data_IF_908887942775
#
_entry.id   IF_908887942775
#
_cell.length_a   1.000
_cell.length_b   1.000
_cell.length_c   1.000
_cell.angle_alpha   90.00
_cell.angle_beta   90.00
_cell.angle_gamma   90.00
#
_symmetry.space_group_name_H-M   'P 1'
#
loop_
_entity.id
_entity.type
_entity.pdbx_description
1 polymer ?
#
# COMPACT_ATOMS: atom_id res chain seq x y z
N UNK A 1 51.09 -48.29 -10.54
CA UNK A 1 51.02 -46.73 -10.78
C UNK A 1 49.47 -46.09 -10.54
N UNK A 2 49.59 -45.48 -9.41
CA UNK A 2 48.01 -45.28 -8.27
C UNK A 2 47.77 -43.95 -8.54
N UNK A 3 46.84 -43.38 -9.53
CA UNK A 3 46.23 -42.24 -9.87
C UNK A 3 45.66 -41.86 -8.56
N UNK A 4 45.95 -41.10 -7.73
CA UNK A 4 45.09 -39.78 -6.57
C UNK A 4 44.26 -38.93 -7.16
N UNK A 5 42.67 -39.41 -7.06
CA UNK A 5 42.48 -37.78 -7.89
C UNK A 5 41.61 -37.03 -6.56
N UNK A 6 42.65 -35.72 -6.70
CA UNK A 6 42.35 -34.97 -5.71
C UNK A 6 40.88 -33.80 -5.72
N UNK A 7 39.50 -34.35 -5.59
CA UNK A 7 38.54 -33.32 -5.62
C UNK A 7 38.48 -32.26 -4.90
N UNK A 8 38.79 -31.09 -5.30
CA UNK A 8 38.55 -29.83 -5.14
C UNK A 8 37.43 -29.48 -4.80
N UNK A 9 36.64 -29.57 -3.83
CA UNK A 9 35.26 -28.86 -3.40
C UNK A 9 35.11 -27.61 -3.25
N UNK A 10 34.92 -27.11 -4.33
CA UNK A 10 34.27 -25.37 -4.27
C UNK A 10 33.21 -25.72 -3.33
N UNK A 11 33.65 -24.47 -2.34
CA UNK A 11 33.26 -23.47 -1.41
C UNK A 11 32.31 -22.93 -1.94
N UNK A 12 30.95 -22.64 -2.46
CA UNK A 12 29.91 -21.60 -2.79
C UNK A 12 29.61 -20.51 -1.49
N UNK A 13 30.71 -19.61 -1.43
CA UNK A 13 30.46 -18.31 -0.80
C UNK A 13 28.40 -18.14 -0.70
N UNK A 14 28.16 -18.06 0.58
CA UNK A 14 26.86 -17.37 0.65
C UNK A 14 26.46 -16.19 -0.34
N UNK A 15 25.27 -16.64 -1.00
CA UNK A 15 24.94 -14.98 -1.87
C UNK A 15 24.42 -14.08 -0.41
N UNK A 16 25.52 -12.81 -1.09
CA UNK A 16 24.48 -11.54 -0.25
C UNK A 16 23.28 -11.66 0.51
N UNK A 17 23.19 -11.21 1.06
CA UNK A 17 21.62 -11.77 1.79
C UNK A 17 21.37 -9.95 1.54
N UNK A 18 19.80 -10.19 0.58
CA UNK A 18 19.39 -9.24 -0.28
C UNK A 18 18.67 -8.41 1.19
N UNK A 19 19.38 -7.75 2.12
CA UNK A 19 18.76 -6.52 2.84
C UNK A 19 18.56 -5.54 2.15
N UNK A 20 16.64 -5.09 2.29
CA UNK A 20 16.57 -3.84 2.42
C UNK A 20 16.53 -3.08 3.26
N UNK A 21 17.71 -2.16 3.00
CA UNK A 21 17.88 -0.96 4.60
C UNK A 21 16.65 0.12 4.71
N UNK A 22 16.54 0.46 5.70
CA UNK A 22 15.90 1.62 6.52
C UNK A 22 16.41 2.39 5.75
N UNK A 23 15.56 3.39 4.77
CA UNK A 23 15.96 5.15 4.01
C UNK A 23 16.00 6.02 4.84
N UNK A 24 17.09 6.51 4.97
CA UNK A 24 16.76 8.41 5.20
C UNK A 24 16.36 8.96 4.46
N UNK A 25 15.30 9.92 4.63
CA UNK A 25 15.14 10.79 3.71
C UNK A 25 13.88 10.78 3.12
N UNK A 26 13.29 9.89 3.66
CA UNK A 26 11.84 9.80 3.22
C UNK A 26 10.58 10.17 3.97
N UNK A 27 11.23 10.92 4.63
CA UNK A 27 10.03 11.83 5.52
C UNK A 27 9.68 11.05 7.09
N UNK A 28 8.71 11.71 7.66
CA UNK A 28 8.51 10.84 9.41
C UNK A 28 7.07 10.16 9.39
N UNK A 29 6.55 10.15 8.35
CA UNK A 29 5.48 9.58 8.35
C UNK A 29 4.97 8.36 8.76
N UNK A 30 3.83 8.19 9.64
CA UNK A 30 4.47 7.25 11.07
C UNK A 30 2.55 6.26 10.80
N UNK A 31 2.04 5.29 10.47
CA UNK A 31 0.95 4.66 10.45
C UNK A 31 0.95 3.48 11.55
N UNK A 32 0.56 3.33 12.82
CA UNK A 32 0.57 2.80 13.96
C UNK A 32 -0.04 1.58 13.52
N UNK A 33 0.62 0.59 13.65
CA UNK A 33 0.20 -0.89 12.85
C UNK A 33 0.41 -2.02 14.43
N UNK A 34 -0.85 -2.97 14.46
CA UNK A 34 -1.00 -3.95 15.57
C UNK A 34 0.49 -4.84 15.25
N UNK A 35 1.92 -4.77 16.18
CA UNK A 35 3.18 -5.63 16.24
C UNK A 35 3.88 -5.25 17.44
N UNK A 36 4.17 -6.18 17.58
CA UNK A 36 5.46 -6.05 18.41
C UNK A 36 6.55 -6.04 18.04
N UNK A 37 6.69 -5.84 16.86
CA UNK A 37 8.36 -5.71 16.29
C UNK A 37 8.65 -4.25 15.78
N UNK A 38 9.67 -3.85 16.92
CA UNK A 38 9.43 -2.01 16.11
C UNK A 38 9.91 -2.37 14.71
N UNK A 39 11.03 -3.03 13.98
CA UNK A 39 11.31 -3.02 12.99
C UNK A 39 10.32 -3.40 11.81
N UNK A 40 9.09 -3.90 12.06
CA UNK A 40 8.42 -4.23 11.05
C UNK A 40 7.57 -3.38 10.96
N UNK A 41 7.45 -2.55 12.07
CA UNK A 41 6.79 -1.27 12.20
C UNK A 41 7.11 -0.03 11.36
N UNK A 42 8.80 0.16 11.66
CA UNK A 42 9.71 1.09 10.81
C UNK A 42 9.75 0.56 9.18
N UNK A 43 9.70 -0.58 8.98
CA UNK A 43 9.35 -1.44 7.76
C UNK A 43 8.18 -0.71 7.22
N UNK A 44 7.31 -1.34 7.86
CA UNK A 44 5.79 -0.61 7.53
C UNK A 44 5.61 1.11 6.84
N UNK A 45 6.19 1.64 7.68
CA UNK A 45 5.83 3.41 7.61
C UNK A 45 7.12 3.50 6.45
N UNK A 46 7.83 2.96 6.58
CA UNK A 46 8.72 3.10 4.86
C UNK A 46 7.75 2.58 3.82
N UNK A 47 7.52 1.14 3.63
CA UNK A 47 6.58 0.99 3.04
C UNK A 47 5.81 2.01 2.34
N UNK A 48 5.06 2.70 3.24
CA UNK A 48 3.83 3.50 3.16
C UNK A 48 4.47 4.44 2.31
N UNK A 49 5.40 5.45 3.31
CA UNK A 49 6.06 6.44 2.46
C UNK A 49 6.60 6.09 0.84
N UNK A 50 7.09 5.08 0.68
CA UNK A 50 7.65 4.33 -1.09
C UNK A 50 5.93 4.39 -1.60
N UNK A 51 4.48 4.02 -1.22
CA UNK A 51 3.82 3.99 -1.76
C UNK A 51 3.43 5.00 -2.69
N UNK A 52 2.96 5.97 -1.28
CA UNK A 52 3.18 7.83 -1.55
C UNK A 52 3.88 8.32 -2.58
N UNK A 53 5.14 8.31 -2.34
CA UNK A 53 6.15 8.51 -3.35
C UNK A 53 6.07 7.66 -4.77
N UNK A 54 4.64 6.60 -4.87
CA UNK A 54 4.83 5.92 -5.87
C UNK A 54 5.81 4.73 -6.47
N UNK A 55 7.43 4.94 -5.45
CA UNK A 55 7.85 3.63 -5.97
C UNK A 55 6.99 2.08 -4.92
N UNK A 56 6.25 1.75 -5.67
CA UNK A 56 5.61 0.75 -5.45
C UNK A 56 6.74 -0.71 -5.24
N UNK A 57 7.22 -0.90 -6.17
CA UNK A 57 8.14 -1.76 -5.96
C UNK A 57 9.43 -2.04 -4.77
N UNK A 58 9.63 -0.82 -4.34
CA UNK A 58 10.74 -0.73 -3.03
C UNK A 58 9.72 -1.11 -1.80
N UNK A 59 8.39 -0.53 -1.93
CA UNK A 59 7.15 -0.25 -1.25
C UNK A 59 6.88 -1.90 -0.54
N UNK A 60 6.45 -2.48 -2.00
CA UNK A 60 6.63 -4.40 -1.43
C UNK A 60 7.62 -4.65 -1.24
N UNK A 61 8.71 -4.49 -1.62
CA UNK A 61 10.49 -4.98 -0.59
C UNK A 61 10.12 -4.62 0.65
N UNK A 62 9.82 -3.14 0.89
CA UNK A 62 9.39 -3.24 2.19
C UNK A 62 8.77 -4.21 2.97
N UNK A 63 7.66 -3.82 2.84
CA UNK A 63 6.68 -4.33 3.42
C UNK A 63 6.54 -6.04 3.35
N UNK A 64 7.49 -6.58 2.64
CA UNK A 64 8.25 -8.27 2.65
C UNK A 64 9.02 -8.17 3.72
N UNK A 65 9.96 -7.31 4.02
CA UNK A 65 10.71 -7.25 4.99
C UNK A 65 10.62 -6.75 6.08
N UNK A 66 9.47 -6.40 6.53
CA UNK A 66 8.29 -6.09 7.81
C UNK A 66 7.87 -7.33 7.94
N UNK A 67 7.31 -8.09 6.79
CA UNK A 67 7.15 -9.49 7.34
C UNK A 67 8.13 -10.45 7.78
N UNK A 68 9.43 -10.58 7.44
CA UNK A 68 10.59 -10.81 8.07
C UNK A 68 10.38 -10.81 9.55
N UNK A 69 10.27 -10.13 9.87
CA UNK A 69 10.19 -9.57 11.43
C UNK A 69 9.31 -9.63 12.30
N UNK A 70 7.61 -9.94 11.45
CA UNK A 70 6.74 -10.09 12.21
C UNK A 70 5.71 -10.64 10.91
N UNK A 71 5.93 -12.22 11.14
CA UNK A 71 5.04 -12.95 9.90
C UNK A 71 3.39 -13.30 10.32
N UNK A 72 3.26 -12.20 12.05
CA UNK A 72 1.44 -12.45 11.93
C UNK A 72 1.17 -10.83 11.60
N UNK A 73 2.32 -10.01 10.79
CA UNK A 73 1.68 -8.17 10.78
C UNK A 73 0.41 -8.77 9.55
N UNK A 74 -0.87 -8.53 10.12
CA UNK A 74 -2.07 -8.59 9.11
C UNK A 74 -1.89 -7.12 8.19
N UNK A 75 -1.23 -5.73 8.63
CA UNK A 75 -1.34 -5.23 7.64
C UNK A 75 0.12 -4.75 6.78
N UNK A 76 1.10 -5.62 6.83
CA UNK A 76 1.95 -5.72 6.23
C UNK A 76 1.71 -6.55 5.44
N UNK A 77 1.21 -7.39 5.06
CA UNK A 77 -0.11 -8.18 4.01
C UNK A 77 -0.62 -7.21 3.15
N UNK A 78 -1.80 -6.21 3.89
CA UNK A 78 -2.16 -5.57 3.61
C UNK A 78 -1.49 -4.30 2.53
N UNK A 79 -0.03 -4.05 3.45
CA UNK A 79 0.82 -3.01 2.19
C UNK A 79 1.01 -3.48 0.97
N UNK A 80 1.32 -4.65 1.05
CA UNK A 80 1.63 -5.66 -0.26
C UNK A 80 0.29 -5.30 -1.31
N UNK A 81 -0.72 -5.79 -0.68
CA UNK A 81 -1.82 -6.08 -1.64
C UNK A 81 -2.24 -4.43 -1.98
N UNK A 82 -2.66 -3.45 -1.66
CA UNK A 82 -2.08 -1.92 -1.88
C UNK A 82 -1.39 -1.73 -2.94
N UNK A 83 -0.25 -1.90 -2.40
CA UNK A 83 1.39 -1.64 -3.55
C UNK A 83 1.59 -2.50 -4.74
N UNK A 84 1.06 -3.59 -4.76
CA UNK A 84 0.69 -4.15 -6.59
C UNK A 84 -0.12 -3.70 -7.04
N UNK A 85 -1.44 -2.96 -6.34
CA UNK A 85 -2.79 -3.34 -6.99
C UNK A 85 -2.28 -1.75 -8.03
N UNK A 86 -3.61 -1.43 -8.93
CA UNK A 86 -3.83 -0.24 -9.45
C UNK A 86 -3.89 0.75 -9.09
N UNK A 87 -3.24 2.23 -9.65
CA UNK A 87 -3.13 3.25 -9.03
C UNK A 87 -2.95 4.62 -10.23
N UNK A 88 -3.02 5.50 -10.02
CA UNK A 88 -3.48 6.56 -11.55
C UNK A 88 -2.28 6.52 -12.63
N UNK A 89 -1.35 6.28 -12.22
CA UNK A 89 -0.27 6.09 -12.94
C UNK A 89 0.13 4.76 -13.43
N UNK A 90 -0.41 3.94 -12.88
CA UNK A 90 -0.19 2.18 -13.51
C UNK A 90 -1.51 1.31 -13.55
N UNK A 91 -1.69 0.99 -14.66
CA UNK A 91 -2.77 -0.31 -14.43
C UNK A 91 -2.20 -1.50 -13.41
N UNK A 92 -3.16 -2.40 -13.32
CA UNK A 92 -2.75 -3.74 -13.10
C UNK A 92 -2.50 -5.21 -14.01
N UNK A 93 -1.34 -5.00 -14.16
CA UNK A 93 -0.79 -6.68 -14.86
C UNK A 93 -1.37 -7.77 -14.10
N UNK A 94 -0.57 -8.62 -15.18
CA UNK A 94 -1.22 -10.45 -14.02
C UNK A 94 -0.73 -10.65 -13.24
N UNK A 95 0.76 -9.63 -12.73
CA UNK A 95 1.40 -10.84 -11.84
C UNK A 95 1.50 -9.42 -10.65
N UNK A 96 0.75 -8.38 -10.99
CA UNK A 96 0.57 -7.71 -9.80
C UNK A 96 -1.03 -8.24 -9.26
N UNK A 97 -1.68 -8.50 -9.67
CA UNK A 97 -3.12 -9.08 -9.29
C UNK A 97 -3.04 -9.72 -8.81
N UNK A 98 -2.08 -10.88 -8.98
CA UNK A 98 -1.99 -12.59 -8.66
C UNK A 98 -1.25 -12.16 -7.53
N UNK A 99 -0.31 -10.86 -7.13
CA UNK A 99 0.27 -11.20 -5.98
C UNK A 99 -0.52 -10.36 -4.75
N UNK A 100 -1.39 -9.28 -5.36
CA UNK A 100 -2.44 -8.23 -4.56
C UNK A 100 -3.58 -9.40 -3.98
N UNK A 101 -3.98 -9.89 -4.86
CA UNK A 101 -4.96 -10.75 -4.21
C UNK A 101 -4.29 -11.95 -3.20
N UNK A 102 -3.37 -12.83 -3.64
CA UNK A 102 -2.64 -13.67 -2.70
C UNK A 102 -2.67 -12.91 -1.17
N UNK A 103 -1.91 -11.89 -1.03
CA UNK A 103 -1.78 -10.45 -0.27
C UNK A 103 -2.54 -10.57 0.47
N UNK A 104 -4.23 -10.04 -0.21
CA UNK A 104 -4.81 -9.39 0.47
C UNK A 104 -5.61 -10.66 1.62
N UNK A 105 -5.70 -12.06 0.71
CA UNK A 105 -6.02 -13.59 1.69
C UNK A 105 -5.00 -13.70 2.56
N UNK A 106 -3.84 -12.97 2.65
CA UNK A 106 -3.08 -13.40 3.86
C UNK A 106 -3.10 -12.72 4.92
N UNK A 107 -4.02 -11.44 4.70
CA UNK A 107 -4.23 -10.08 5.58
C UNK A 107 -5.62 -10.64 6.18
N UNK A 108 -6.27 -10.81 5.48
CA UNK A 108 -7.40 -11.43 5.92
C UNK A 108 -7.26 -12.53 6.95
N UNK A 109 -6.84 -14.04 6.96
CA UNK A 109 -5.74 -14.73 7.73
C UNK A 109 -5.65 -14.10 8.95
N UNK A 110 -4.51 -13.38 8.97
CA UNK A 110 -4.50 -12.55 10.44
C UNK A 110 -5.16 -11.70 11.12
N UNK A 111 -6.38 -11.12 10.55
CA UNK A 111 -6.87 -10.27 11.15
C UNK A 111 -7.56 -10.84 12.20
N UNK A 112 -7.42 -12.11 13.09
CA UNK A 112 -7.80 -11.45 14.22
C UNK A 112 -6.30 -11.10 15.43
N UNK A 113 -5.34 -10.79 14.58
CA UNK A 113 -4.29 -10.37 15.63
C UNK A 113 -4.31 -9.04 15.48
N UNK A 114 -5.35 -7.80 14.56
CA UNK A 114 -5.36 -6.95 14.22
C UNK A 114 -6.44 -6.25 15.00
N UNK A 115 -6.00 -4.61 15.11
CA UNK A 115 -7.01 -3.92 15.56
C UNK A 115 -8.59 -3.41 14.84
N UNK A 116 -9.46 -2.88 15.14
CA UNK A 116 -10.61 -2.94 14.58
C UNK A 116 -10.37 -2.15 13.98
N UNK A 117 -9.46 -1.35 13.59
CA UNK A 117 -9.44 0.24 12.27
C UNK A 117 -7.99 -0.94 11.78
N UNK A 118 -7.63 -1.53 11.64
CA UNK A 118 -6.71 -2.25 10.93
C UNK A 118 -7.74 -3.21 9.95
N UNK A 119 -8.82 -4.12 10.90
CA UNK A 119 -9.79 -4.89 10.19
C UNK A 119 -10.34 -4.29 9.32
N UNK A 120 -11.13 -2.59 9.54
CA UNK A 120 -11.82 -2.28 8.64
C UNK A 120 -10.80 -1.40 7.04
N UNK A 121 -9.49 -1.32 7.00
CA UNK A 121 -8.78 -1.65 5.83
C UNK A 121 -8.65 -2.46 5.27
N UNK A 122 -8.73 -3.89 5.72
CA UNK A 122 -8.26 -4.99 5.39
C UNK A 122 -10.03 -4.74 4.61
N UNK A 123 -10.64 -4.65 4.90
CA UNK A 123 -12.03 -5.53 4.80
C UNK A 123 -11.84 -4.66 2.96
N UNK A 124 -11.85 -3.37 3.51
CA UNK A 124 -12.01 -1.96 2.30
C UNK A 124 -11.41 -2.91 0.94
N UNK A 125 -10.14 -3.19 1.33
CA UNK A 125 -9.42 -3.55 -0.18
C UNK A 125 -9.77 -4.73 -0.11
N UNK A 126 -10.34 -5.66 0.73
CA UNK A 126 -11.01 -7.24 0.19
C UNK A 126 -11.50 -6.92 -1.08
N UNK A 127 -12.56 -5.39 -0.65
CA UNK A 127 -14.24 -5.36 -1.53
C UNK A 127 -13.12 -5.17 -2.71
N UNK A 128 -12.18 -4.25 -2.79
CA UNK A 128 -11.41 -3.94 -4.64
C UNK A 128 -11.28 -5.49 -5.34
N UNK A 129 -10.56 -5.93 -4.79
CA UNK A 129 -10.31 -7.73 -5.35
C UNK A 129 -11.19 -8.83 -5.35
N UNK A 130 -12.20 -8.40 -4.28
CA UNK A 130 -13.54 -9.17 -4.53
C UNK A 130 -13.11 -10.65 -4.24
N UNK A 131 -13.83 -11.72 -4.83
CA UNK A 131 -13.85 -13.02 -4.66
C UNK A 131 -12.92 -13.66 -6.13
N UNK A 132 -12.84 -13.04 -7.15
CA UNK A 132 -12.02 -13.46 -8.28
C UNK A 132 -11.28 -12.18 -9.04
N UNK A 133 -9.77 -12.59 -9.55
CA UNK A 133 -9.16 -11.88 -9.77
C UNK A 133 -9.66 -11.64 -11.58
N UNK A 134 -10.53 -11.49 -11.97
CA UNK A 134 -11.31 -11.14 -13.47
C UNK A 134 -12.39 -10.26 -13.17
N UNK A 135 -12.55 -9.94 -12.31
CA UNK A 135 -13.30 -8.26 -12.02
C UNK A 135 -13.27 -7.13 -12.93
N UNK A 136 -13.86 -6.43 -13.93
CA UNK A 136 -13.49 -5.43 -14.35
C UNK A 136 -12.94 -3.94 -13.60
N UNK A 137 -12.06 -3.22 -14.23
CA UNK A 137 -11.06 -2.39 -13.53
C UNK A 137 -12.65 -1.18 -12.54
N UNK A 138 -13.15 -0.89 -13.53
CA UNK A 138 -13.91 0.26 -13.12
C UNK A 138 -14.56 0.15 -12.14
N UNK A 139 -15.10 -1.41 -12.03
CA UNK A 139 -16.15 -2.05 -10.97
C UNK A 139 -15.30 -2.09 -9.68
N UNK A 140 -14.29 -2.63 -9.62
CA UNK A 140 -13.40 -2.49 -8.60
C UNK A 140 -12.96 -1.30 -7.71
N UNK A 141 -12.82 -0.48 -8.99
CA UNK A 141 -12.32 1.32 -8.07
C UNK A 141 -13.24 1.21 -7.30
N UNK A 142 -14.45 1.49 -7.92
CA UNK A 142 -15.98 1.82 -7.69
C UNK A 142 -16.02 0.98 -6.51
N UNK A 143 -15.76 0.09 -5.92
CA UNK A 143 -16.17 -0.57 -4.66
C UNK A 143 -14.89 -0.28 -3.40
N UNK A 144 -14.07 0.13 -3.94
CA UNK A 144 -12.99 0.03 -3.19
C UNK A 144 -13.08 1.82 -2.92
N UNK A 145 -13.30 2.68 -3.78
CA UNK A 145 -13.90 4.00 -3.19
C UNK A 145 -15.21 3.75 -2.14
N UNK A 146 -16.08 3.14 -2.31
CA UNK A 146 -17.25 2.92 -1.64
C UNK A 146 -17.11 2.44 -0.21
N UNK A 147 -16.11 1.26 -0.31
CA UNK A 147 -15.57 0.78 1.31
C UNK A 147 -14.62 1.76 1.68
N UNK A 148 -13.50 2.72 1.02
CA UNK A 148 -13.16 3.84 1.90
C UNK A 148 -13.64 4.76 2.25
N UNK A 149 -14.76 5.12 1.93
CA UNK A 149 -15.79 6.13 1.90
C UNK A 149 -16.14 5.60 3.77
N UNK A 150 -16.52 4.34 3.93
CA UNK A 150 -17.07 3.75 5.27
C UNK A 150 -15.58 4.25 5.88
N UNK A 151 -14.51 3.27 5.58
CA UNK A 151 -13.38 3.89 6.47
C UNK A 151 -13.06 5.14 7.21
N UNK A 152 -12.93 6.22 5.97
CA UNK A 152 -12.93 7.18 6.28
C UNK A 152 -13.78 8.01 6.94
N UNK A 153 -15.26 7.50 6.86
CA UNK A 153 -16.71 8.21 7.63
C UNK A 153 -16.46 7.56 9.35
N UNK A 154 -15.50 6.32 9.47
CA UNK A 154 -15.37 6.04 10.69
C UNK A 154 -14.41 6.13 11.51
N UNK A 155 -13.44 6.63 11.35
CA UNK A 155 -12.25 6.98 11.55
C UNK A 155 -11.90 8.17 11.31
N UNK A 156 -12.64 9.66 11.52
CA UNK A 156 -12.25 11.10 10.71
C UNK A 156 -10.93 11.80 10.79
N UNK A 157 -10.44 11.49 11.84
CA UNK A 157 -8.92 12.04 12.54
C UNK A 157 -8.35 11.21 12.41
N UNK A 158 -8.25 9.92 11.54
CA UNK A 158 -6.70 9.09 10.41
C UNK A 158 -7.31 9.56 9.65
N UNK A 159 -6.18 10.47 9.20
CA UNK A 159 -5.20 11.29 8.07
C UNK A 159 -5.47 10.01 6.63
N UNK A 160 -4.56 8.54 7.27
CA UNK A 160 -4.52 8.46 6.38
C UNK A 160 -5.56 7.40 5.59
N UNK A 161 -6.55 7.39 6.24
CA UNK A 161 -7.90 6.80 5.99
C UNK A 161 -8.31 7.84 5.35
N UNK A 162 -8.51 9.05 5.14
CA UNK A 162 -8.83 10.27 4.59
C UNK A 162 -8.50 9.95 2.82
N UNK A 163 -6.61 10.05 3.15
CA UNK A 163 -6.22 9.72 2.32
C UNK A 163 -6.07 8.95 0.96
N UNK A 164 -6.18 7.69 1.99
CA UNK A 164 -6.70 6.52 1.06
C UNK A 164 -7.78 6.61 0.12
N UNK A 165 -9.22 7.52 1.25
CA UNK A 165 -10.08 7.78 0.00
C UNK A 165 -9.80 8.41 -0.89
N UNK A 166 -9.01 8.98 -0.91
CA UNK A 166 -8.82 10.54 -1.69
C UNK A 166 -8.34 9.42 -2.85
N UNK A 167 -7.00 8.72 -2.90
CA UNK A 167 -7.16 8.07 -3.26
C UNK A 167 -7.44 7.26 -4.53
N UNK A 168 -8.32 6.63 -3.89
CA UNK A 168 -9.38 5.45 -4.19
C UNK A 168 -10.71 6.52 -4.88
N UNK A 169 -11.17 7.55 -4.37
CA UNK A 169 -11.98 8.76 -5.22
C UNK A 169 -10.61 9.18 -6.77
N UNK A 170 -9.79 9.36 -6.64
CA UNK A 170 -8.77 9.38 -7.76
C UNK A 170 -8.64 7.89 -8.66
N UNK A 171 -8.93 7.31 -8.12
CA UNK A 171 -8.78 6.11 -9.32
C UNK A 171 -10.14 6.02 -10.10
N UNK A 172 -11.32 6.53 -9.79
CA UNK A 172 -12.30 6.43 -10.43
C UNK A 172 -12.62 7.10 -12.16
N UNK A 173 -11.70 8.41 -11.74
CA UNK A 173 -11.68 9.08 -13.14
C UNK A 173 -9.76 9.60 -13.58
N UNK A 174 -8.31 8.44 -13.68
CA UNK A 174 -7.48 8.83 -13.31
C UNK A 174 -6.72 10.11 -14.77
N UNK A 175 -6.07 10.89 -14.04
CA UNK A 175 -6.15 11.90 -14.90
C UNK A 175 -7.06 12.69 -15.14
N UNK A 176 -8.57 12.51 -15.06
CA UNK A 176 -9.63 13.21 -15.35
C UNK A 176 -10.22 14.05 -14.01
N UNK A 177 -9.86 14.87 -13.79
CA UNK A 177 -10.68 15.72 -12.77
C UNK A 177 -11.12 16.77 -12.68
N UNK A 178 -10.53 17.57 -14.48
CA UNK A 178 -10.39 19.33 -14.37
C UNK A 178 -11.69 19.49 -15.98
N UNK A 179 -12.34 19.77 -16.11
CA UNK A 179 -12.95 20.05 -16.93
C UNK A 179 -12.01 21.44 -17.61
N UNK A 180 -12.09 21.92 -19.09
CA UNK A 180 -10.86 22.72 -19.84
C UNK A 180 -11.23 24.11 -19.31
N UNK A 181 -11.98 23.99 -18.57
CA UNK A 181 -12.62 25.93 -18.12
C UNK A 181 -12.06 25.73 -16.53
N UNK A 182 -11.33 24.64 -16.44
CA UNK A 182 -10.14 24.44 -15.15
C UNK A 182 -11.64 24.26 -13.91
N UNK A 183 -12.83 24.37 -13.89
CA UNK A 183 -14.09 23.88 -13.00
C UNK A 183 -13.48 22.31 -12.67
N UNK A 184 -14.09 21.99 -11.34
CA UNK A 184 -13.52 20.51 -10.76
C UNK A 184 -14.91 19.25 -11.85
N UNK A 185 -14.60 18.32 -12.24
CA UNK A 185 -15.40 17.16 -12.57
C UNK A 185 -16.26 16.53 -11.52
N UNK A 186 -17.59 16.17 -11.63
CA UNK A 186 -17.95 15.98 -10.20
C UNK A 186 -17.37 14.66 -9.17
N UNK A 187 -17.20 15.21 -8.43
CA UNK A 187 -16.04 14.31 -6.96
C UNK A 187 -15.19 14.60 -6.95
N UNK A 188 -14.45 15.73 -8.32
CA UNK A 188 -13.73 16.18 -7.94
C UNK A 188 -13.53 17.04 -6.24
N UNK A 189 -14.22 17.64 -6.07
CA UNK A 189 -14.62 18.54 -4.70
C UNK A 189 -14.74 18.24 -3.84
N UNK A 190 -15.23 16.97 -3.63
CA UNK A 190 -14.78 15.89 -2.63
C UNK A 190 -13.67 15.56 -2.45
N UNK A 191 -12.80 15.17 -3.64
CA UNK A 191 -11.57 14.78 -3.54
C UNK A 191 -10.89 15.41 -2.64
N UNK A 192 -10.63 17.13 -3.46
CA UNK A 192 -10.12 18.51 -3.13
C UNK A 192 -10.33 18.61 -1.38
N UNK A 193 -11.68 18.22 -1.00
CA UNK A 193 -11.64 19.10 0.65
C UNK A 193 -11.47 18.05 1.24
N UNK A 194 -11.30 16.98 0.78
CA UNK A 194 -10.77 15.76 2.26
C UNK A 194 -9.29 16.15 2.09
N UNK A 195 -8.49 15.94 0.92
CA UNK A 195 -6.79 16.46 0.79
C UNK A 195 -6.50 17.63 1.58
N UNK A 196 -7.30 19.15 1.23
CA UNK A 196 -6.94 20.06 1.90
C UNK A 196 -7.37 19.97 2.98
N UNK A 197 -8.12 19.51 3.73
CA UNK A 197 -8.21 18.68 5.21
C UNK A 197 -7.21 18.00 6.37
N UNK A 198 -6.53 17.48 5.01
CA UNK A 198 -5.42 16.48 5.43
C UNK A 198 -4.36 17.74 5.68
N UNK A 199 -3.95 18.15 4.77
CA UNK A 199 -2.96 19.25 4.58
C UNK A 199 -2.79 20.14 5.46
N UNK A 200 -3.94 21.05 5.87
CA UNK A 200 -4.31 21.67 6.75
C UNK A 200 -4.33 21.13 8.66
N UNK A 201 -4.48 20.14 8.77
CA UNK A 201 -4.05 19.35 9.80
C UNK A 201 -2.66 18.44 10.09
N UNK A 202 -2.01 18.24 8.98
CA UNK A 202 -0.75 17.66 9.25
C UNK A 202 -0.28 17.69 7.60
N UNK A 203 0.78 19.45 7.94
CA UNK A 203 1.48 19.61 6.82
C UNK A 203 2.68 19.14 6.13
N UNK A 204 2.64 18.18 6.67
CA UNK A 204 3.91 16.92 6.51
C UNK A 204 3.25 16.07 5.92
N UNK A 205 1.93 15.23 5.59
CA UNK A 205 1.47 14.39 5.72
C UNK A 205 1.92 13.72 3.87
N UNK A 206 2.60 12.87 3.67
CA UNK A 206 3.43 12.61 2.28
C UNK A 206 2.41 12.08 1.58
N UNK A 207 1.38 11.59 1.77
CA UNK A 207 0.32 10.71 0.58
C UNK A 207 -1.16 12.34 0.32
N UNK A 208 -0.70 13.07 1.63
CA UNK A 208 -1.93 13.92 1.07
C UNK A 208 -0.91 15.42 0.04
N UNK A 209 0.09 15.54 0.49
CA UNK A 209 0.53 16.39 0.03
C UNK A 209 1.00 16.28 -1.57
N UNK A 210 1.22 14.47 -1.34
CA UNK A 210 1.76 14.27 -3.32
C UNK A 210 0.45 13.84 -3.64
N UNK A 211 -0.78 13.75 -3.56
CA UNK A 211 -1.87 13.28 -3.92
C UNK A 211 -2.34 14.91 -4.66
N UNK A 212 -2.59 15.57 -3.74
CA UNK A 212 -3.14 17.14 -3.57
C UNK A 212 -2.19 17.96 -5.07
N UNK A 213 -0.66 17.94 -5.98
CA UNK A 213 -0.19 17.75 -6.52
C UNK A 213 -0.48 17.02 -8.07
N UNK A 214 -1.29 15.60 -7.61
CA UNK A 214 -1.50 15.49 -8.57
C UNK A 214 -3.45 15.78 -9.15
N UNK A 215 -4.10 16.06 -7.61
CA UNK A 215 -5.95 16.10 -8.04
C UNK A 215 -6.14 17.12 -9.02
#
# INVERSE_FOLDING_TARGET
MYAVILALALASAPAPADTVPLFDGLGEHHHAISTASAEAQAYFDQGLRLVYGFNHAEAIRSFEEALRRDDACAMCWWGIAFAAGPNINAALDSAGEALAWTAIGEARGRMEGASAKERAYIEALTRRYGASPLADRAARDSAWAEAMAGVAGAYPDDDDAQVLYADALMNLSPWDYWEADLSPRPGTETLLATLERVVERSKTHAGACHLYIHA
#
